data_IF_303526891871
#
_entry.id   IF_303526891871
#
_cell.length_a   1.000
_cell.length_b   1.000
_cell.length_c   1.000
_cell.angle_alpha   90.00
_cell.angle_beta   90.00
_cell.angle_gamma   90.00
#
_symmetry.space_group_name_H-M   'P 1'
#
loop_
_entity.id
_entity.type
_entity.pdbx_description
1 polymer ?
#
# COMPACT_ATOMS: atom_id res chain seq x y z
N UNK A 1 17.55 18.36 19.52
CA UNK A 1 17.12 17.21 19.98
C UNK A 1 17.69 15.81 19.22
N UNK A 2 18.94 15.48 20.76
CA UNK A 2 20.11 14.19 19.93
C UNK A 2 19.37 12.95 19.78
N UNK A 3 19.76 12.45 18.44
CA UNK A 3 19.46 11.26 18.06
C UNK A 3 20.13 10.01 18.73
N UNK A 4 20.22 10.20 20.07
CA UNK A 4 20.35 8.86 21.07
C UNK A 4 20.04 7.53 19.92
N UNK A 5 20.68 6.55 19.58
CA UNK A 5 20.84 5.59 18.80
C UNK A 5 19.53 4.38 19.89
N UNK A 6 18.81 4.50 20.07
CA UNK A 6 17.84 4.00 21.27
C UNK A 6 17.07 3.34 20.65
N UNK A 7 16.27 3.87 19.23
CA UNK A 7 15.39 3.46 18.86
C UNK A 7 15.04 3.01 17.60
N UNK A 8 15.90 2.46 17.39
CA UNK A 8 15.98 1.72 16.14
C UNK A 8 15.62 0.17 16.12
N UNK A 9 14.54 -0.19 15.69
CA UNK A 9 13.98 -1.59 15.39
C UNK A 9 14.19 -2.23 14.02
N UNK A 10 15.58 -3.41 13.95
CA UNK A 10 16.07 -4.57 13.08
C UNK A 10 15.17 -5.49 13.43
N UNK A 11 14.89 -6.07 11.97
CA UNK A 11 14.07 -7.45 11.30
C UNK A 11 15.51 -8.32 11.69
N UNK A 12 15.64 -8.85 12.93
CA UNK A 12 17.21 -9.68 13.02
C UNK A 12 17.18 -10.97 12.26
N UNK A 13 16.08 -11.23 11.96
CA UNK A 13 15.77 -12.89 11.69
C UNK A 13 16.05 -13.20 9.88
N UNK A 14 16.05 -12.45 9.58
CA UNK A 14 15.97 -12.18 7.99
C UNK A 14 16.65 -10.78 6.93
N UNK A 15 17.96 -11.08 6.87
CA UNK A 15 18.54 -10.14 6.58
C UNK A 15 18.65 -9.32 4.90
N UNK A 16 17.97 -10.62 4.42
CA UNK A 16 17.41 -10.87 2.73
C UNK A 16 15.90 -10.60 2.62
N UNK A 17 15.45 -10.13 3.72
CA UNK A 17 14.12 -9.67 3.45
C UNK A 17 13.51 -8.30 2.70
N UNK A 18 13.04 -8.31 1.64
CA UNK A 18 12.77 -7.23 0.71
C UNK A 18 11.50 -7.20 0.72
N UNK A 19 11.08 -5.60 1.40
CA UNK A 19 9.71 -5.59 1.52
C UNK A 19 9.01 -4.92 0.38
N UNK A 20 7.98 -5.47 -0.09
CA UNK A 20 7.51 -5.66 -1.31
C UNK A 20 5.64 -4.18 -0.67
N UNK A 21 5.99 -4.03 0.54
CA UNK A 21 4.61 -3.01 0.98
C UNK A 21 4.74 -3.15 2.40
N UNK A 22 4.03 -1.56 3.35
CA UNK A 22 3.86 -1.49 4.38
C UNK A 22 2.34 -1.50 5.36
N UNK A 23 1.75 -2.10 5.99
CA UNK A 23 1.23 -1.41 6.83
C UNK A 23 0.30 -0.85 7.69
N UNK A 24 -0.25 -0.45 8.23
CA UNK A 24 -0.95 -0.16 9.87
C UNK A 24 -1.95 -1.00 10.05
N UNK A 25 -1.64 -1.89 10.75
CA UNK A 25 -2.84 -2.79 10.55
C UNK A 25 -3.42 -2.53 12.24
N UNK A 26 -2.84 -2.22 12.95
CA UNK A 26 -3.26 -1.12 14.48
C UNK A 26 -2.32 -0.64 15.12
N UNK A 27 -2.83 0.74 15.37
CA UNK A 27 -2.27 1.83 15.55
C UNK A 27 -3.16 2.27 17.04
N UNK A 28 -2.52 2.64 18.34
CA UNK A 28 -2.86 3.14 19.63
C UNK A 28 -2.29 3.22 20.23
N UNK A 29 -2.07 3.79 21.70
CA UNK A 29 -1.60 4.94 22.44
C UNK A 29 -0.76 3.85 23.11
N UNK A 30 0.66 3.24 22.67
CA UNK A 30 1.72 2.44 23.62
C UNK A 30 1.38 0.59 22.76
N UNK A 31 0.69 0.99 21.71
CA UNK A 31 1.00 -0.59 20.88
C UNK A 31 0.90 -0.38 19.18
N UNK A 32 1.69 -0.78 18.37
CA UNK A 32 1.70 -0.12 17.25
C UNK A 32 1.82 -1.92 16.51
N UNK A 33 1.17 -2.37 15.24
CA UNK A 33 0.98 -3.01 14.87
C UNK A 33 1.51 -3.19 13.22
N UNK A 34 2.05 -3.46 12.78
CA UNK A 34 2.52 -3.50 11.52
C UNK A 34 2.79 -4.86 10.79
N UNK A 35 2.42 -4.70 9.14
CA UNK A 35 1.94 -5.74 8.58
C UNK A 35 3.33 -5.43 7.32
N UNK A 36 4.01 -6.06 7.01
CA UNK A 36 4.62 -6.04 5.41
C UNK A 36 4.71 -7.76 5.20
N UNK A 37 5.57 -7.58 3.75
CA UNK A 37 5.06 -8.68 2.72
C UNK A 37 6.42 -8.99 2.15
N UNK A 38 6.60 -10.38 1.89
CA UNK A 38 7.38 -10.42 0.37
C UNK A 38 6.74 -11.04 -0.29
N UNK A 39 7.74 -11.71 -1.42
CA UNK A 39 7.07 -12.89 -2.10
C UNK A 39 6.74 -14.17 -1.30
N UNK A 40 7.41 -14.36 -0.53
CA UNK A 40 6.94 -15.77 0.18
C UNK A 40 6.83 -15.78 1.65
N UNK A 41 6.42 -14.81 2.23
CA UNK A 41 5.81 -14.96 3.95
C UNK A 41 5.28 -13.40 3.91
N UNK A 42 4.62 -12.95 5.05
CA UNK A 42 4.34 -12.44 5.51
C UNK A 42 4.96 -11.74 7.05
N UNK A 43 5.37 -10.87 7.38
CA UNK A 43 5.36 -10.30 9.17
C UNK A 43 4.53 -9.73 9.75
N UNK A 44 3.89 -9.94 10.46
CA UNK A 44 3.20 -9.05 11.61
C UNK A 44 3.96 -8.87 12.79
N UNK A 45 4.38 -7.36 13.08
CA UNK A 45 5.47 -7.03 13.92
C UNK A 45 4.65 -5.75 14.47
N UNK A 46 4.52 -6.51 15.98
CA UNK A 46 4.31 -5.45 16.78
C UNK A 46 5.55 -5.37 17.79
N UNK A 47 4.79 -4.03 17.90
CA UNK A 47 5.63 -3.04 19.02
C UNK A 47 4.88 -2.70 19.73
N UNK A 48 5.34 -2.83 21.27
CA UNK A 48 4.52 -2.66 22.43
C UNK A 48 5.35 -1.65 23.26
N UNK A 49 5.17 -0.76 23.82
CA UNK A 49 5.56 -0.09 25.10
C UNK A 49 5.29 -0.50 26.18
N UNK A 50 6.70 -0.70 27.36
CA UNK A 50 6.04 -1.14 28.47
C UNK A 50 5.75 -0.15 29.30
N UNK A 51 4.83 -0.36 30.39
CA UNK A 51 4.57 0.73 31.32
C UNK A 51 5.91 0.75 32.30
N UNK A 52 5.84 1.94 32.44
CA UNK A 52 7.38 2.32 33.33
C UNK A 52 8.65 2.26 33.09
N UNK A 53 8.89 1.78 31.38
CA UNK A 53 10.11 1.83 30.39
C UNK A 53 9.86 2.94 29.27
N UNK A 54 11.23 3.33 28.64
CA UNK A 54 10.78 4.51 27.89
C UNK A 54 10.66 3.30 26.27
N UNK A 55 11.59 2.70 26.28
CA UNK A 55 11.80 1.15 25.86
C UNK A 55 10.95 0.44 25.06
N UNK A 56 10.18 1.07 23.38
CA UNK A 56 9.54 0.02 23.05
C UNK A 56 10.12 -1.49 22.79
N UNK A 57 9.13 -2.69 22.48
CA UNK A 57 9.72 -3.59 22.09
C UNK A 57 9.37 -4.14 20.88
N UNK A 58 9.62 -4.70 19.62
CA UNK A 58 9.45 -5.75 18.66
C UNK A 58 9.43 -7.01 18.86
N UNK A 59 8.03 -7.36 18.47
CA UNK A 59 7.80 -8.88 18.35
C UNK A 59 7.64 -8.82 16.71
N UNK A 60 8.14 -10.08 15.95
CA UNK A 60 7.88 -10.28 14.56
C UNK A 60 7.98 -11.80 14.62
N UNK A 61 6.26 -11.87 13.86
CA UNK A 61 5.94 -13.33 13.74
C UNK A 61 5.28 -13.24 12.12
N UNK A 62 6.41 -14.57 11.61
CA UNK A 62 6.40 -14.92 10.32
C UNK A 62 5.19 -15.54 10.03
N UNK A 63 4.49 -15.51 8.92
CA UNK A 63 3.21 -16.46 8.44
C UNK A 63 3.17 -16.34 7.06
N UNK A 64 3.51 -18.19 6.82
CA UNK A 64 3.93 -18.24 5.69
C UNK A 64 2.81 -18.03 4.27
N UNK A 65 2.93 -17.98 2.99
CA UNK A 65 2.01 -17.80 2.75
C UNK A 65 1.78 -19.06 1.62
N UNK A 66 0.09 -18.95 1.35
CA UNK A 66 -0.17 -20.61 0.71
C UNK A 66 0.43 -20.69 -0.48
N UNK A 67 2.05 -21.49 -0.45
CA UNK A 67 2.87 -21.57 -1.82
C UNK A 67 2.12 -22.90 -2.68
N UNK A 68 1.38 -22.45 -3.62
CA UNK A 68 0.90 -23.20 -4.64
C UNK A 68 1.12 -22.34 -6.14
N UNK A 69 2.53 -22.57 -6.22
CA UNK A 69 3.27 -21.95 -7.28
C UNK A 69 3.81 -20.64 -7.32
N UNK A 70 3.87 -19.74 -8.71
CA UNK A 70 4.13 -17.95 -8.59
C UNK A 70 3.35 -17.22 -7.94
N UNK A 71 2.25 -17.62 -7.05
CA UNK A 71 1.04 -16.58 -6.91
C UNK A 71 1.99 -15.71 -5.71
N UNK A 72 1.70 -14.13 -5.65
CA UNK A 72 2.24 -12.95 -4.45
C UNK A 72 0.93 -12.50 -4.48
N UNK A 73 0.60 -11.78 -2.97
CA UNK A 73 0.00 -10.66 -2.54
C UNK A 73 -0.23 -9.61 -3.74
N UNK A 74 -1.39 -9.61 -3.94
CA UNK A 74 -2.15 -8.55 -4.92
C UNK A 74 -2.15 -7.23 -3.97
N UNK A 75 -2.85 -7.61 -3.13
CA UNK A 75 -3.17 -6.49 -2.00
C UNK A 75 -3.93 -7.00 -0.87
N UNK A 76 -3.60 -5.75 0.25
CA UNK A 76 -3.71 -5.86 1.75
C UNK A 76 -4.49 -5.02 2.63
N UNK A 77 -5.19 -5.73 2.92
CA UNK A 77 -6.57 -4.58 3.47
C UNK A 77 -6.41 -5.14 5.23
N UNK A 78 -6.50 -4.01 6.12
CA UNK A 78 -6.54 -3.80 7.43
C UNK A 78 -8.02 -3.34 7.51
N UNK A 79 -8.67 -4.35 8.33
CA UNK A 79 -10.05 -4.53 9.17
C UNK A 79 -10.17 -4.05 10.61
N UNK A 80 -10.96 -3.58 11.14
CA UNK A 80 -10.93 -3.35 12.32
C UNK A 80 -10.58 -4.67 13.30
N UNK A 81 -10.91 -5.78 13.18
CA UNK A 81 -10.44 -7.09 14.11
C UNK A 81 -9.54 -8.23 13.29
N UNK A 82 -9.28 -7.80 11.90
CA UNK A 82 -8.22 -8.67 11.20
C UNK A 82 -8.33 -8.07 9.94
N UNK A 83 -7.01 -9.07 9.05
CA UNK A 83 -6.35 -8.34 8.07
C UNK A 83 -6.91 -9.04 7.14
N UNK A 84 -7.58 -8.38 5.41
CA UNK A 84 -7.45 -9.18 4.41
C UNK A 84 -6.45 -9.14 3.40
N UNK A 85 -6.10 -10.77 2.72
CA UNK A 85 -5.24 -10.29 1.82
C UNK A 85 -5.80 -11.13 0.64
N UNK A 86 -5.56 -9.96 -0.25
CA UNK A 86 -6.19 -11.03 -2.22
C UNK A 86 -4.48 -11.19 -2.85
N UNK A 87 -4.81 -12.74 -3.18
CA UNK A 87 -3.79 -13.12 -3.61
C UNK A 87 -4.01 -13.05 -5.08
N UNK A 88 -2.99 -13.05 -6.26
CA UNK A 88 -2.88 -13.33 -7.26
C UNK A 88 -3.60 -14.04 -8.32
N UNK A 89 -3.92 -15.44 -7.94
CA UNK A 89 -4.64 -16.00 -8.50
C UNK A 89 -6.20 -16.05 -8.04
N UNK A 90 -6.28 -14.76 -7.53
CA UNK A 90 -7.44 -14.38 -6.85
C UNK A 90 -8.10 -15.13 -5.35
N UNK A 91 -7.64 -15.88 -4.44
CA UNK A 91 -7.78 -16.48 -3.70
C UNK A 91 -8.03 -15.16 -2.51
N UNK A 92 -8.42 -15.17 -1.50
CA UNK A 92 -8.95 -14.20 -0.29
C UNK A 92 -8.70 -14.88 0.63
N UNK A 93 -7.77 -14.57 1.20
CA UNK A 93 -7.27 -14.73 2.89
C UNK A 93 -7.46 -14.22 4.16
N UNK A 94 -8.00 -14.55 4.94
CA UNK A 94 -8.19 -13.63 6.16
C UNK A 94 -7.06 -14.08 7.44
N UNK A 95 -6.46 -12.67 8.05
CA UNK A 95 -5.40 -12.55 8.89
C UNK A 95 -5.95 -12.16 9.97
N UNK A 96 -5.54 -12.67 11.53
CA UNK A 96 -6.32 -12.35 12.53
C UNK A 96 -5.64 -11.64 13.91
N UNK A 97 -4.45 -12.33 13.73
CA UNK A 97 -2.89 -11.87 14.52
C UNK A 97 -1.59 -12.76 14.88
N UNK A 98 -2.19 -14.38 15.03
CA UNK A 98 -1.23 -15.32 15.43
C UNK A 98 -0.79 -16.36 14.67
N UNK A 99 -1.37 -17.24 14.40
CA UNK A 99 -0.91 -18.11 13.83
C UNK A 99 -1.45 -19.22 12.17
N UNK A 100 -2.19 -18.25 11.46
CA UNK A 100 -2.22 -19.01 10.13
C UNK A 100 -3.09 -17.84 9.01
N UNK A 101 -3.19 -18.29 8.09
CA UNK A 101 -4.12 -18.19 6.85
C UNK A 101 -4.91 -18.48 6.85
N UNK A 102 -6.33 -17.91 6.75
CA UNK A 102 -7.44 -18.79 6.60
C UNK A 102 -8.18 -18.26 5.15
N UNK A 103 -8.04 -19.63 4.00
CA UNK A 103 -8.80 -19.13 3.04
C UNK A 103 -10.61 -18.80 3.10
N UNK A 104 -10.80 -17.78 2.48
CA UNK A 104 -12.48 -17.66 2.77
C UNK A 104 -12.87 -18.34 1.45
N UNK A 105 -13.48 -19.26 1.64
CA UNK A 105 -14.35 -20.42 0.24
C UNK A 105 -15.06 -19.80 -0.27
N UNK A 106 -15.44 -18.96 0.00
CA UNK A 106 -17.01 -18.48 -0.08
C UNK A 106 -16.30 -17.41 -1.33
N UNK A 107 -15.06 -16.88 -1.72
CA UNK A 107 -14.45 -16.08 -2.44
C UNK A 107 -13.36 -16.25 -2.95
N UNK A 108 -13.74 -16.79 -4.60
CA UNK A 108 -12.48 -17.43 -5.61
C UNK A 108 -12.66 -16.43 -6.81
N UNK A 109 -11.38 -16.39 -7.14
CA UNK A 109 -11.56 -15.92 -8.44
C UNK A 109 -10.96 -14.15 -8.64
N UNK A 110 -11.32 -13.69 -7.20
CA UNK A 110 -11.31 -12.08 -7.32
C UNK A 110 -10.25 -11.63 -7.58
N UNK A 111 -10.61 -10.66 -8.98
CA UNK A 111 -9.27 -9.57 -9.59
C UNK A 111 -9.03 -8.34 -8.51
N UNK A 112 -9.98 -7.52 -7.54
CA UNK A 112 -9.77 -6.45 -6.85
C UNK A 112 -10.88 -6.53 -5.62
N UNK A 113 -10.68 -5.73 -5.19
CA UNK A 113 -11.51 -5.78 -3.94
C UNK A 113 -11.48 -4.20 -3.08
N UNK A 114 -12.41 -3.63 -2.64
CA UNK A 114 -12.97 -2.64 -2.03
C UNK A 114 -13.70 -2.89 -0.53
N UNK A 115 -12.79 -2.30 0.48
CA UNK A 115 -13.44 -2.28 1.49
C UNK A 115 -14.36 -1.23 2.50
N UNK A 116 -15.60 -1.38 3.23
CA UNK A 116 -16.49 -0.45 3.27
C UNK A 116 -16.57 -0.76 4.84
N UNK A 117 -16.93 0.51 5.89
CA UNK A 117 -17.02 0.19 7.23
C UNK A 117 -17.39 -1.15 7.61
N UNK A 118 -19.15 -1.61 7.14
CA UNK A 118 -19.78 -2.18 7.55
C UNK A 118 -19.81 -3.63 6.75
N UNK A 119 -18.97 -3.61 5.47
CA UNK A 119 -18.32 -4.65 4.43
C UNK A 119 -17.66 -4.22 3.66
N UNK A 120 -18.03 -5.53 2.20
CA UNK A 120 -17.31 -4.97 1.30
C UNK A 120 -17.95 -5.36 0.06
N UNK A 121 -16.83 -4.83 -1.23
CA UNK A 121 -17.13 -5.04 -2.69
C UNK A 121 -15.99 -5.57 -3.60
N UNK A 122 -16.48 -6.88 -4.36
CA UNK A 122 -15.23 -7.24 -5.29
C UNK A 122 -15.68 -7.66 -6.54
N UNK A 123 -14.66 -7.13 -7.23
CA UNK A 123 -14.68 -7.80 -8.86
C UNK A 123 -13.59 -9.60 -8.77
N UNK A 124 -14.75 -9.79 -9.28
CA UNK A 124 -14.39 -11.73 -9.83
C UNK A 124 -15.00 -12.32 -11.12
N UNK A 125 -14.02 -13.07 -11.25
CA UNK A 125 -14.19 -14.05 -12.67
C UNK A 125 -14.97 -14.82 -11.94
N UNK A 126 -16.32 -15.66 -12.66
CA UNK A 126 -17.37 -16.72 -12.00
C UNK A 126 -17.75 -17.17 -13.47
N UNK A 127 -17.60 -18.43 -13.60
CA UNK A 127 -18.31 -18.60 -15.15
C UNK A 127 -18.06 -17.69 -16.45
N UNK A 128 -16.69 -17.39 -16.69
CA UNK A 128 -16.09 -16.77 -17.64
C UNK A 128 -16.78 -15.29 -17.64
N UNK A 129 -17.82 -14.94 -16.89
CA UNK A 129 -17.89 -13.81 -16.80
C UNK A 129 -17.35 -12.91 -15.32
N UNK A 130 -17.34 -11.50 -15.82
CA UNK A 130 -17.00 -10.37 -14.90
C UNK A 130 -17.93 -9.78 -13.70
N UNK A 131 -17.95 -10.26 -12.21
CA UNK A 131 -19.05 -9.86 -11.59
C UNK A 131 -18.32 -8.98 -10.78
N UNK A 132 -19.71 -7.70 -10.14
CA UNK A 132 -19.33 -6.79 -9.07
C UNK A 132 -20.21 -7.26 -8.04
N UNK A 133 -19.73 -8.08 -6.98
CA UNK A 133 -20.17 -8.62 -6.20
C UNK A 133 -19.91 -7.32 -4.51
N UNK A 134 -21.13 -7.20 -3.90
CA UNK A 134 -21.29 -6.83 -2.76
C UNK A 134 -21.32 -7.13 -1.46
N UNK A 135 -21.12 -7.48 -0.43
CA UNK A 135 -21.57 -8.35 0.86
C UNK A 135 -21.42 -6.91 1.85
N UNK A 136 -22.28 -7.70 2.69
CA UNK A 136 -23.04 -7.21 4.44
C UNK A 136 -22.00 -7.24 5.39
N UNK A 137 -21.18 -8.62 5.60
CA UNK A 137 -20.80 -8.41 6.63
C UNK A 137 -19.03 -8.98 6.04
N UNK A 138 -17.95 -7.97 6.81
CA UNK A 138 -16.82 -8.97 6.54
C UNK A 138 -16.40 -10.28 7.01
N UNK A 139 -15.47 -10.71 6.30
CA UNK A 139 -15.31 -12.34 6.41
C UNK A 139 -14.67 -12.04 8.01
N UNK A 140 -14.63 -12.93 8.42
CA UNK A 140 -13.60 -13.09 9.85
C UNK A 140 -13.32 -14.37 10.01
N UNK A 141 -12.22 -14.39 11.57
CA UNK A 141 -11.89 -15.95 11.91
C UNK A 141 -13.45 -16.98 11.90
N UNK A 142 -14.34 -16.46 13.05
CA UNK A 142 -15.56 -16.91 13.12
C UNK A 142 -16.65 -17.03 12.05
N UNK A 143 -16.52 -16.07 10.92
CA UNK A 143 -17.73 -16.02 10.29
C UNK A 143 -16.76 -16.40 8.50
N UNK A 144 -16.89 -17.66 8.28
CA UNK A 144 -16.32 -18.10 7.40
C UNK A 144 -17.36 -17.51 5.81
N UNK A 145 -18.23 -17.18 6.23
CA UNK A 145 -18.79 -17.00 4.77
C UNK A 145 -19.43 -15.38 4.74
N UNK A 146 -19.73 -14.88 4.33
CA UNK A 146 -20.15 -13.57 3.78
C UNK A 146 -21.64 -13.35 3.03
N UNK A 147 -22.11 -12.47 3.52
CA UNK A 147 -23.49 -12.56 3.02
C UNK A 147 -23.59 -11.50 1.91
N UNK A 148 -23.91 -12.32 0.43
CA UNK A 148 -23.98 -11.65 -0.72
C UNK A 148 -25.49 -10.40 -0.77
N UNK A 149 -25.22 -9.36 -1.12
CA UNK A 149 -26.19 -8.66 -1.30
C UNK A 149 -26.72 -8.48 -2.60
N UNK A 150 -26.02 -8.27 -3.18
CA UNK A 150 -25.86 -7.58 -4.99
C UNK A 150 -24.74 -8.00 -5.47
N UNK A 151 -25.20 -8.27 -6.85
CA UNK A 151 -24.34 -9.14 -7.85
C UNK A 151 -24.78 -8.18 -9.03
N UNK A 152 -23.61 -7.45 -9.67
CA UNK A 152 -23.93 -6.80 -10.63
C UNK A 152 -22.86 -7.40 -12.05
N UNK A 153 -23.47 -7.96 -13.50
CA UNK A 153 -22.62 -8.58 -14.42
C UNK A 153 -22.18 -7.47 -15.10
N UNK A 154 -20.92 -6.72 -14.83
CA UNK A 154 -19.49 -6.50 -15.65
C UNK A 154 -19.45 -6.75 -16.39
N UNK A 155 -19.45 -7.73 -17.36
CA UNK A 155 -19.03 -8.77 -18.70
C UNK A 155 -18.98 -7.90 -19.71
N UNK A 156 -18.61 -7.33 -20.19
CA UNK A 156 -18.66 -6.31 -21.25
C UNK A 156 -18.65 -6.86 -22.55
N UNK A 157 -19.73 -7.75 -22.98
CA UNK A 157 -19.53 -8.44 -24.42
C UNK A 157 -20.98 -7.34 -25.68
N UNK A 158 -20.47 -7.19 -26.31
CA UNK A 158 -20.92 -6.94 -27.60
C UNK A 158 -19.62 -5.99 -28.58
N UNK A 159 -18.64 -6.79 -28.90
CA UNK A 159 -18.09 -6.33 -30.41
C UNK A 159 -17.64 -4.93 -30.56
N UNK A 160 -16.25 -5.19 -29.75
CA UNK A 160 -14.78 -4.86 -30.19
C UNK A 160 -14.81 -3.21 -29.09
N UNK A 161 -14.32 -3.04 -28.51
CA UNK A 161 -13.30 -2.11 -29.27
C UNK A 161 -11.57 -2.67 -28.97
N UNK A 162 -10.91 -3.35 -28.21
CA UNK A 162 -9.31 -3.96 -28.00
C UNK A 162 -9.61 -4.97 -27.83
N UNK A 163 -8.41 -5.85 -28.15
CA UNK A 163 -8.08 -7.17 -27.89
C UNK A 163 -7.19 -7.04 -26.16
N UNK A 164 -8.24 -6.91 -24.75
CA UNK A 164 -8.23 -7.27 -24.09
C UNK A 164 -8.21 -8.55 -23.35
N UNK A 165 -6.65 -9.42 -22.67
CA UNK A 165 -7.10 -10.13 -22.40
C UNK A 165 -7.59 -9.50 -20.88
N UNK A 166 -8.71 -9.67 -20.43
CA UNK A 166 -9.45 -9.40 -19.08
C UNK A 166 -9.11 -10.19 -17.95
N UNK A 167 -9.06 -11.30 -18.53
CA UNK A 167 -8.46 -12.12 -17.26
C UNK A 167 -7.28 -11.95 -17.04
N UNK A 168 -6.35 -11.39 -17.73
CA UNK A 168 -4.82 -10.90 -16.97
C UNK A 168 -4.78 -9.51 -16.52
N UNK A 169 -5.54 -8.61 -16.96
CA UNK A 169 -5.45 -7.32 -16.63
C UNK A 169 -5.07 -7.02 -15.01
N UNK A 170 -5.03 -5.61 -14.72
CA UNK A 170 -5.00 -5.22 -13.73
C UNK A 170 -6.26 -4.34 -13.46
N UNK A 171 -6.64 -4.40 -12.43
CA UNK A 171 -8.28 -3.99 -11.91
C UNK A 171 -8.08 -3.45 -10.25
N UNK A 172 -9.19 -2.26 -10.39
CA UNK A 172 -9.04 -1.80 -9.35
C UNK A 172 -10.77 -1.12 -8.79
N UNK A 173 -10.58 -1.38 -7.41
CA UNK A 173 -12.44 -0.78 -7.28
C UNK A 173 -12.29 -0.07 -5.81
N UNK A 174 -12.93 1.49 -6.14
CA UNK A 174 -13.07 1.92 -5.08
C UNK A 174 -14.42 2.31 -4.80
N UNK A 175 -15.39 1.64 -3.40
CA UNK A 175 -16.58 1.90 -3.21
C UNK A 175 -16.35 2.78 -1.98
N UNK A 176 -18.16 4.51 -2.44
CA UNK A 176 -17.93 5.00 -1.28
C UNK A 176 -19.57 4.75 -1.28
N UNK A 177 -20.05 4.71 0.14
CA UNK A 177 -21.38 4.82 0.72
C UNK A 177 -22.14 6.12 0.91
N UNK A 178 -22.65 6.34 -0.29
CA UNK A 178 -23.22 8.29 -0.63
C UNK A 178 -23.69 8.51 1.26
N UNK A 179 -23.24 9.33 1.58
CA UNK A 179 -23.89 10.11 3.02
C UNK A 179 -24.31 11.50 2.17
N UNK A 180 -25.35 12.44 2.91
CA UNK A 180 -26.06 13.31 2.82
C UNK A 180 -24.48 14.67 2.43
N UNK A 181 -23.45 14.21 3.29
CA UNK A 181 -22.64 15.61 2.68
C UNK A 181 -21.62 14.99 1.78
N UNK A 182 -21.95 14.09 1.32
CA UNK A 182 -21.36 14.06 -0.22
C UNK A 182 -21.81 13.43 -1.45
N UNK A 183 -23.16 13.71 -1.21
CA UNK A 183 -23.98 13.80 -2.29
C UNK A 183 -23.83 14.35 -3.57
N UNK A 184 -24.10 15.84 -2.83
CA UNK A 184 -23.91 17.14 -4.23
C UNK A 184 -22.19 16.87 -4.86
N UNK A 185 -21.18 16.29 -3.99
CA UNK A 185 -20.04 16.51 -4.96
C UNK A 185 -20.27 14.67 -5.93
N UNK A 186 -20.64 13.72 -5.28
CA UNK A 186 -20.88 12.58 -6.39
C UNK A 186 -21.93 12.79 -7.51
N UNK A 187 -23.09 13.80 -7.08
CA UNK A 187 -24.38 13.80 -8.09
C UNK A 187 -23.47 14.67 -9.47
N UNK A 188 -22.77 15.90 -8.70
CA UNK A 188 -21.91 16.48 -10.21
C UNK A 188 -20.85 15.74 -10.69
N UNK A 189 -20.27 15.28 -9.79
CA UNK A 189 -18.72 14.49 -10.86
C UNK A 189 -19.49 13.15 -11.69
N UNK A 190 -20.35 12.62 -11.36
CA UNK A 190 -21.21 11.45 -12.12
C UNK A 190 -21.76 11.73 -13.26
N UNK A 191 -22.61 13.08 -13.44
CA UNK A 191 -24.02 13.44 -13.57
C UNK A 191 -25.17 12.95 -13.08
N UNK A 192 -25.36 12.46 -12.24
CA UNK A 192 -26.18 11.44 -11.64
C UNK A 192 -27.95 12.63 -11.42
N UNK A 193 -28.60 11.30 -11.75
CA UNK A 193 -30.05 12.56 -11.33
C UNK A 193 -30.31 12.49 -9.98
N UNK A 194 -31.45 13.35 -9.33
CA UNK A 194 -31.39 13.32 -7.87
C UNK A 194 -32.17 11.78 -7.06
N UNK A 195 -32.22 11.12 -7.97
CA UNK A 195 -32.50 9.82 -6.95
C UNK A 195 -31.50 9.26 -6.54
N UNK A 196 -31.41 9.10 -5.74
CA UNK A 196 -30.28 8.71 -4.70
C UNK A 196 -29.61 7.06 -5.14
N UNK A 197 -28.20 7.07 -5.34
CA UNK A 197 -27.40 6.10 -5.15
C UNK A 197 -27.34 5.87 -3.98
N UNK A 198 -27.82 4.78 -2.94
CA UNK A 198 -26.94 4.50 -1.80
C UNK A 198 -25.32 4.59 -1.96
N UNK A 199 -24.68 3.54 -2.73
CA UNK A 199 -23.75 3.01 -3.10
C UNK A 199 -23.23 3.72 -4.20
N UNK A 200 -21.68 4.51 -4.62
CA UNK A 200 -21.02 4.77 -6.04
C UNK A 200 -19.63 3.52 -5.79
N UNK A 201 -19.71 2.47 -7.19
CA UNK A 201 -18.64 1.63 -7.08
C UNK A 201 -17.74 2.91 -8.30
N UNK A 202 -16.36 2.88 -8.43
CA UNK A 202 -15.54 3.23 -9.35
C UNK A 202 -14.69 1.99 -9.21
N UNK A 203 -14.65 1.80 -10.67
CA UNK A 203 -13.74 0.54 -10.81
C UNK A 203 -12.95 1.06 -12.35
N UNK A 204 -12.23 0.03 -13.05
CA UNK A 204 -10.98 -0.16 -13.21
C UNK A 204 -11.12 -0.79 -14.13
N UNK A 205 -10.49 -1.02 -15.17
CA UNK A 205 -10.07 -2.51 -16.10
C UNK A 205 -8.83 -1.48 -17.34
N UNK A 206 -7.86 -2.29 -16.72
CA UNK A 206 -6.43 -1.41 -16.83
C UNK A 206 -6.36 -0.20 -16.82
N UNK A 207 -6.90 0.70 -18.50
CA UNK A 207 -6.62 2.25 -18.53
C UNK A 207 -8.17 2.71 -18.52
N UNK A 208 -9.09 1.53 -18.67
CA UNK A 208 -10.75 2.36 -18.61
C UNK A 208 -11.56 2.51 -17.25
N UNK A 209 -11.67 3.47 -16.86
CA UNK A 209 -12.49 3.94 -15.60
C UNK A 209 -14.04 4.03 -15.78
N UNK A 210 -14.54 3.29 -14.98
CA UNK A 210 -16.02 2.91 -15.24
C UNK A 210 -16.62 3.40 -13.95
N UNK A 211 -17.86 3.95 -13.75
CA UNK A 211 -18.75 4.30 -12.78
C UNK A 211 -20.17 3.03 -12.70
N UNK A 212 -20.36 2.55 -11.49
CA UNK A 212 -21.63 1.82 -11.31
C UNK A 212 -22.16 2.56 -10.61
N UNK A 213 -23.86 3.03 -10.91
CA UNK A 213 -24.80 3.51 -10.04
C UNK A 213 -26.01 2.29 -10.04
N UNK A 214 -26.52 2.07 -8.84
CA UNK A 214 -27.44 1.57 -8.30
C UNK A 214 -28.52 1.95 -7.35
N UNK A 215 -29.80 2.25 -7.67
CA UNK A 215 -31.14 2.82 -7.01
C UNK A 215 -31.68 1.44 -6.29
N UNK A 216 -32.03 1.62 -5.49
CA UNK A 216 -32.45 0.76 -4.44
C UNK A 216 -34.32 1.09 -4.47
N UNK A 217 -34.99 1.79 -5.01
CA UNK A 217 -36.14 2.24 -4.99
C UNK A 217 -36.70 1.51 -6.14
N UNK A 218 -37.24 0.59 -5.58
CA UNK A 218 -38.63 -0.18 -6.22
C UNK A 218 -38.26 -1.41 -7.72
N UNK A 219 -39.36 -1.98 -6.96
CA UNK A 219 -39.67 -3.35 -7.81
C UNK A 219 -40.05 -2.52 -9.67
N UNK A 220 -39.20 -2.35 -10.28
CA UNK A 220 -39.65 -2.21 -11.57
C UNK A 220 -39.73 -3.52 -12.43
N UNK A 221 -40.79 -3.78 -12.80
CA UNK A 221 -41.61 -4.50 -13.87
C UNK A 221 -40.92 -5.07 -14.90
N UNK A 222 -39.61 -4.68 -15.09
CA UNK A 222 -38.92 -4.82 -16.07
C UNK A 222 -37.83 -5.77 -16.01
N UNK A 223 -37.55 -6.42 -16.60
CA UNK A 223 -36.66 -7.81 -16.56
C UNK A 223 -34.87 -7.60 -16.56
N UNK A 224 -34.59 -6.19 -16.48
CA UNK A 224 -33.65 -5.53 -17.23
C UNK A 224 -32.89 -4.94 -15.50
N UNK A 225 -31.91 -5.56 -15.21
CA UNK A 225 -31.35 -4.83 -14.09
C UNK A 225 -31.28 -3.35 -14.00
N UNK A 226 -31.84 -3.00 -12.56
CA UNK A 226 -31.77 -1.92 -12.10
C UNK A 226 -30.67 -1.09 -11.87
N UNK A 227 -29.52 -0.66 -12.94
CA UNK A 227 -28.15 -0.23 -12.17
C UNK A 227 -27.37 -0.01 -13.58
N UNK A 228 -26.75 1.15 -13.64
CA UNK A 228 -26.22 1.76 -14.91
C UNK A 228 -24.52 1.78 -14.76
N UNK A 229 -23.54 1.55 -16.01
CA UNK A 229 -22.43 1.59 -16.14
C UNK A 229 -22.70 2.34 -16.97
N UNK A 230 -21.25 3.78 -16.70
CA UNK A 230 -20.92 4.39 -17.42
C UNK A 230 -19.45 4.62 -17.80
N UNK A 231 -18.86 4.59 -18.70
CA UNK A 231 -17.68 4.72 -19.23
C UNK A 231 -17.11 6.45 -18.67
N UNK A 232 -16.04 6.56 -17.71
CA UNK A 232 -16.09 7.98 -17.63
C UNK A 232 -14.98 8.48 -18.13
N UNK A 233 -13.90 7.73 -18.71
CA UNK A 233 -12.79 7.92 -19.36
C UNK A 233 -11.59 6.71 -19.27
N UNK A 234 -10.84 7.27 -21.01
CA UNK A 234 -9.64 5.98 -20.60
C UNK A 234 -8.06 6.76 -20.84
N UNK A 235 -7.13 6.12 -20.09
CA UNK A 235 -6.24 6.11 -19.94
C UNK A 235 -4.98 5.47 -20.74
N UNK A 236 -3.99 5.58 -21.31
CA UNK A 236 -3.19 5.23 -22.21
C UNK A 236 -2.24 4.27 -21.22
N UNK A 237 -2.04 4.28 -20.22
CA UNK A 237 -1.53 3.70 -18.62
C UNK A 237 -2.55 2.60 -17.94
N UNK A 238 -2.40 1.77 -17.00
CA UNK A 238 -3.42 1.66 -16.34
C UNK A 238 -3.36 2.21 -14.59
N UNK A 239 -4.56 1.89 -14.02
CA UNK A 239 -4.65 2.64 -13.02
C UNK A 239 -4.32 1.89 -11.95
N UNK A 240 -3.56 2.31 -11.01
CA UNK A 240 -3.02 2.41 -9.39
C UNK A 240 -4.11 2.11 -8.72
N UNK A 241 -4.88 3.14 -8.22
CA UNK A 241 -5.74 2.87 -7.70
C UNK A 241 -6.77 4.66 -8.11
N UNK A 242 -7.90 4.40 -7.26
CA UNK A 242 -9.09 6.17 -7.53
C UNK A 242 -8.92 6.55 -5.88
N UNK A 243 -8.86 7.89 -5.44
CA UNK A 243 -9.30 8.13 -3.71
C UNK A 243 -10.22 8.85 -4.41
N UNK A 244 -11.43 8.88 -3.77
CA UNK A 244 -12.32 9.69 -3.56
C UNK A 244 -12.39 11.27 -2.36
N UNK A 245 -12.25 12.12 -2.56
CA UNK A 245 -12.07 13.21 -1.30
C UNK A 245 -13.12 14.35 -1.33
N UNK A 246 -13.87 13.71 -0.83
CA UNK A 246 -15.75 14.41 -1.48
C UNK A 246 -15.52 16.11 -0.54
N UNK A 247 -15.12 15.98 0.84
CA UNK A 247 -14.60 17.05 1.38
C UNK A 247 -13.89 17.74 0.26
N UNK A 248 -13.18 17.53 0.02
CA UNK A 248 -12.21 18.54 -0.91
C UNK A 248 -12.74 18.96 -2.12
N UNK A 249 -13.71 18.41 -2.65
CA UNK A 249 -14.05 18.35 -3.65
C UNK A 249 -13.55 17.62 -5.03
N UNK A 250 -12.46 16.62 -4.59
CA UNK A 250 -11.72 16.05 -5.91
C UNK A 250 -11.70 14.72 -5.58
N UNK A 251 -11.37 14.36 -6.76
CA UNK A 251 -11.44 12.61 -7.20
C UNK A 251 -10.17 12.23 -7.81
N UNK A 252 -9.13 11.62 -7.28
CA UNK A 252 -7.33 11.35 -7.38
C UNK A 252 -7.21 9.95 -8.61
N UNK A 253 -7.30 9.76 -9.72
CA UNK A 253 -7.24 8.46 -10.45
C UNK A 253 -5.42 8.80 -10.74
N UNK A 254 -5.19 7.89 -10.10
CA UNK A 254 -3.22 7.75 -9.73
C UNK A 254 -3.17 6.32 -10.58
N UNK A 255 -2.36 7.11 -11.84
CA UNK A 255 -2.03 6.11 -12.88
C UNK A 255 -0.46 5.16 -12.56
N UNK A 256 -0.29 4.14 -13.25
CA UNK A 256 1.23 3.74 -12.92
C UNK A 256 2.19 4.17 -13.23
N UNK A 257 1.70 5.25 -14.56
CA UNK A 257 3.05 5.93 -15.28
C UNK A 257 3.13 7.14 -13.89
N UNK A 258 3.30 7.71 -12.94
CA UNK A 258 3.10 8.35 -11.90
C UNK A 258 2.28 9.43 -11.87
N UNK A 259 1.58 9.77 -13.36
CA UNK A 259 0.78 10.79 -13.30
C UNK A 259 -0.50 10.27 -12.25
N UNK A 260 -0.95 11.51 -11.73
CA UNK A 260 -2.65 11.60 -11.27
C UNK A 260 -3.30 12.64 -11.70
N UNK A 261 -4.64 12.28 -12.44
CA UNK A 261 -5.26 12.85 -13.02
C UNK A 261 -6.47 13.22 -11.67
N UNK A 262 -6.65 14.70 -11.87
CA UNK A 262 -7.38 15.04 -10.36
C UNK A 262 -8.83 15.71 -11.45
N UNK A 263 -9.83 15.25 -10.54
CA UNK A 263 -10.89 15.29 -10.87
C UNK A 263 -12.02 16.29 -10.09
N UNK A 264 -12.56 17.08 -10.23
CA UNK A 264 -13.15 18.10 -9.75
C UNK A 264 -14.48 18.59 -10.18
N UNK A 265 -15.49 19.36 -9.55
CA UNK A 265 -16.84 19.71 -9.95
C UNK A 265 -16.26 21.46 -9.77
N UNK A 266 -16.16 22.36 -11.04
CA UNK A 266 -15.97 23.71 -10.90
C UNK A 266 -17.01 23.95 -10.18
N UNK A 267 -16.39 25.21 -9.19
CA UNK A 267 -17.37 25.83 -8.61
C UNK A 267 -17.99 26.95 -9.23
N UNK A 268 -17.41 27.59 -10.71
CA UNK A 268 -17.75 28.66 -11.52
C UNK A 268 -18.80 27.91 -12.95
N UNK A 269 -18.52 26.41 -13.07
CA UNK A 269 -19.57 26.07 -14.10
C UNK A 269 -20.50 25.23 -13.44
N UNK A 270 -19.81 24.76 -12.83
CA UNK A 270 -21.01 23.38 -11.35
C UNK A 270 -20.83 22.29 -12.58
N UNK A 271 -19.64 22.14 -13.74
CA UNK A 271 -19.27 20.80 -14.50
C UNK A 271 -18.05 20.29 -14.13
N UNK A 272 -18.01 18.68 -14.54
CA UNK A 272 -16.82 17.67 -13.88
C UNK A 272 -15.26 18.75 -14.58
N UNK A 273 -14.50 18.96 -14.16
CA UNK A 273 -13.08 18.99 -14.52
C UNK A 273 -11.90 18.21 -14.32
N UNK A 274 -11.07 18.24 -14.73
CA UNK A 274 -9.66 17.58 -14.92
C UNK A 274 -8.06 18.25 -14.98
N UNK A 275 -7.26 18.51 -13.98
CA UNK A 275 -5.81 18.46 -14.49
C UNK A 275 -5.06 17.22 -13.76
N UNK A 276 -4.33 17.14 -15.21
CA UNK A 276 -3.01 16.35 -14.46
C UNK A 276 -2.01 16.86 -13.93
N UNK A 277 -1.17 16.06 -12.64
CA UNK A 277 -0.20 16.29 -12.24
C UNK A 277 1.02 15.14 -12.37
N UNK A 278 2.01 15.49 -12.43
CA UNK A 278 3.03 14.87 -12.50
C UNK A 278 3.90 14.52 -11.76
N UNK A 279 3.95 13.15 -11.49
CA UNK A 279 4.67 13.06 -9.69
C UNK A 279 6.36 12.97 -10.08
N UNK A 280 6.68 12.75 -11.43
CA UNK A 280 8.46 12.15 -11.89
C UNK A 280 8.63 10.61 -11.80
N UNK A 281 8.15 10.23 -10.77
CA UNK A 281 8.75 8.68 -10.68
C UNK A 281 8.01 7.38 -10.58
N UNK A 282 8.45 6.15 -10.53
CA UNK A 282 7.49 5.09 -10.27
C UNK A 282 7.37 4.97 -9.00
N UNK A 283 6.40 4.94 -7.88
CA UNK A 283 6.26 4.79 -6.64
C UNK A 283 7.00 3.13 -6.32
N UNK A 284 7.91 2.46 -5.59
CA UNK A 284 7.68 1.42 -4.96
C UNK A 284 7.19 1.10 -4.11
N UNK A 285 6.65 2.11 -3.25
CA UNK A 285 5.52 2.00 -2.10
C UNK A 285 4.55 3.56 -1.78
N UNK A 286 3.66 3.17 -1.45
CA UNK A 286 2.82 4.70 -1.07
C UNK A 286 1.85 4.07 0.08
N UNK A 287 1.27 5.21 0.76
CA UNK A 287 0.54 5.07 1.44
C UNK A 287 -0.74 6.51 1.09
N UNK A 288 -1.87 5.72 0.78
CA UNK A 288 -3.27 7.43 0.59
C UNK A 288 -4.32 7.08 1.20
N UNK A 289 -4.04 6.53 2.85
CA UNK A 289 -4.98 6.09 3.58
C UNK A 289 -5.24 7.35 5.09
N UNK A 290 -4.28 8.39 4.93
CA UNK A 290 -4.29 9.40 5.88
C UNK A 290 -5.76 10.03 5.67
N UNK A 291 -5.83 10.32 7.07
CA UNK A 291 -7.43 10.70 7.30
C UNK A 291 -7.70 12.54 6.37
N UNK A 292 -6.44 13.13 6.34
CA UNK A 292 -6.00 14.40 5.63
C UNK A 292 -6.22 14.72 4.40
N UNK A 293 -6.03 13.22 3.73
CA UNK A 293 -6.04 13.49 2.20
C UNK A 293 -4.76 13.42 1.58
N UNK A 294 -3.84 13.52 2.49
CA UNK A 294 -2.75 13.64 1.95
C UNK A 294 -2.13 12.01 1.37
N UNK A 295 -1.27 12.02 0.43
CA UNK A 295 -0.88 10.74 -0.44
C UNK A 295 0.62 10.95 0.15
N UNK A 296 1.20 9.90 0.56
CA UNK A 296 2.88 9.40 1.08
C UNK A 296 3.32 8.67 0.22
N UNK A 297 4.57 8.68 -0.90
CA UNK A 297 4.96 7.73 -0.93
C UNK A 297 6.42 7.54 -1.09
N UNK A 298 7.35 6.67 -1.69
CA UNK A 298 8.78 6.59 -1.53
C UNK A 298 9.14 5.85 -2.85
N UNK A 299 10.00 6.16 -3.71
CA UNK A 299 10.76 6.29 -5.00
C UNK A 299 12.00 5.24 -4.95
N UNK A 300 12.55 5.20 -3.72
CA UNK A 300 14.09 4.90 -2.71
C UNK A 300 14.82 5.72 -2.87
N UNK A 301 14.77 6.74 -3.44
CA UNK A 301 15.70 8.27 -3.22
C UNK A 301 14.85 8.87 -2.46
N UNK A 302 14.19 9.11 -2.03
CA UNK A 302 12.95 10.00 -1.59
C UNK A 302 11.92 9.63 -0.84
N UNK A 303 11.16 10.50 0.31
CA UNK A 303 9.95 10.30 0.92
C UNK A 303 9.17 11.78 0.62
N UNK A 304 8.16 11.23 -0.26
CA UNK A 304 7.01 12.64 -0.69
C UNK A 304 5.86 12.41 -0.04
N UNK A 305 5.30 13.70 0.29
CA UNK A 305 3.92 13.80 0.65
C UNK A 305 3.08 14.94 -0.57
N UNK A 306 2.52 14.74 -0.79
CA UNK A 306 1.36 15.59 -1.99
C UNK A 306 0.42 15.56 -0.97
N UNK A 307 0.10 16.83 -1.01
CA UNK A 307 -1.50 17.10 -0.59
C UNK A 307 -1.89 17.81 -1.60
N UNK A 308 -2.87 17.71 -2.17
CA UNK A 308 -4.10 17.78 -3.57
C UNK A 308 -5.18 19.03 -2.37
N UNK A 309 -5.01 20.10 -3.05
CA UNK A 309 -6.34 20.97 -2.83
C UNK A 309 -6.92 21.49 -3.56
N UNK A 310 -8.23 21.78 -3.95
CA UNK A 310 -8.95 22.67 -4.56
C UNK A 310 -9.65 23.98 -4.34
N UNK A 311 -9.12 25.06 -5.05
CA UNK A 311 -9.13 26.77 -4.69
C UNK A 311 -10.30 27.31 -5.46
N UNK A 312 -11.36 26.95 -4.48
CA UNK A 312 -12.63 27.96 -5.08
C UNK A 312 -12.46 29.14 -5.71
N UNK A 313 -11.59 29.91 -4.98
CA UNK A 313 -11.38 31.23 -6.00
C UNK A 313 -10.58 31.30 -7.43
N UNK A 314 -10.22 30.46 -7.92
CA UNK A 314 -9.12 29.98 -8.91
C UNK A 314 -9.80 29.30 -9.63
N UNK A 315 -10.74 28.32 -9.04
CA UNK A 315 -11.50 27.45 -10.16
C UNK A 315 -10.70 26.42 -10.19
N UNK A 316 -9.52 25.85 -9.59
CA UNK A 316 -8.22 25.06 -10.00
C UNK A 316 -8.01 24.47 -8.33
N UNK A 317 -6.73 23.47 -8.72
CA UNK A 317 -6.33 22.49 -8.25
C UNK A 317 -4.60 22.85 -7.69
N UNK A 318 -4.62 23.12 -6.52
CA UNK A 318 -2.98 23.22 -6.29
C UNK A 318 -2.69 21.38 -6.02
N UNK A 319 -1.38 21.41 -6.00
CA UNK A 319 -0.64 20.34 -5.28
C UNK A 319 0.33 20.63 -4.43
N UNK A 320 0.76 20.65 -2.81
CA UNK A 320 1.67 20.80 -2.10
C UNK A 320 2.49 19.66 -1.92
N UNK A 321 3.97 19.45 -2.62
CA UNK A 321 4.93 18.69 -2.78
C UNK A 321 5.95 19.13 -1.59
N UNK A 322 5.89 17.66 -0.50
CA UNK A 322 7.06 18.14 0.56
C UNK A 322 7.79 16.99 0.28
N UNK A 323 9.53 17.46 0.06
CA UNK A 323 10.03 15.99 -0.06
C UNK A 323 11.45 16.20 0.71
N UNK A 324 11.11 15.22 1.25
CA UNK A 324 12.75 14.42 2.39
C UNK A 324 13.43 12.96 1.35
N UNK A 325 14.78 13.29 1.35
CA UNK A 325 15.71 12.73 0.52
C UNK A 325 16.01 11.72 1.39
N UNK A 326 15.89 10.67 1.57
CA UNK A 326 15.92 9.09 2.37
C UNK A 326 15.88 8.20 1.43
N UNK A 327 17.07 8.10 1.23
CA UNK A 327 17.68 6.68 0.34
C UNK A 327 17.88 5.67 1.39
N UNK A 328 17.01 5.06 0.38
CA UNK A 328 16.61 3.30 0.74
C UNK A 328 15.78 2.45 1.41
N UNK A 329 14.75 3.46 1.42
CA UNK A 329 13.41 3.29 1.86
C UNK A 329 12.76 2.44 0.85
N UNK A 330 11.80 1.19 1.56
CA UNK A 330 11.15 0.27 0.57
C UNK A 330 9.66 0.24 0.44
N UNK A 331 9.17 0.50 1.86
CA UNK A 331 8.05 0.51 2.26
C UNK A 331 7.56 1.76 2.98
N UNK A 332 6.46 1.99 2.96
CA UNK A 332 5.83 3.03 3.97
C UNK A 332 4.26 3.23 4.27
N UNK A 333 4.17 3.33 5.41
CA UNK A 333 2.76 3.74 6.09
C UNK A 333 2.31 5.56 6.88
N UNK A 334 1.40 5.28 6.70
CA UNK A 334 0.84 6.46 7.59
C UNK A 334 0.68 6.33 9.19
N UNK A 335 0.72 6.96 9.38
CA UNK A 335 0.19 6.77 11.30
C UNK A 335 -0.19 7.68 11.84
N UNK A 336 -1.41 7.80 11.36
CA UNK A 336 -2.50 8.67 12.10
C UNK A 336 -2.07 9.33 13.76
N UNK A 337 -2.59 8.40 14.74
CA UNK A 337 -1.99 8.99 16.02
C UNK A 337 -0.52 9.30 16.43
N UNK A 338 -0.11 9.42 15.42
CA UNK A 338 1.78 9.98 15.42
C UNK A 338 1.52 11.00 14.86
N UNK A 339 1.04 11.52 14.03
CA UNK A 339 1.50 12.09 12.57
C UNK A 339 3.31 11.85 11.93
N UNK A 340 3.24 10.51 11.91
CA UNK A 340 4.43 10.29 11.04
C UNK A 340 4.57 9.17 10.12
N UNK A 341 5.21 9.54 9.49
CA UNK A 341 5.34 8.17 8.41
C UNK A 341 6.62 7.03 8.96
N UNK A 342 5.66 5.76 8.92
CA UNK A 342 6.61 4.90 8.83
C UNK A 342 6.78 3.70 8.16
N UNK A 343 8.42 4.19 8.01
CA UNK A 343 9.26 3.59 6.68
C UNK A 343 9.75 2.83 7.54
N UNK A 344 9.92 1.32 5.97
CA UNK A 344 10.90 0.19 6.11
C UNK A 344 12.17 0.12 5.07
N UNK A 345 13.47 -0.03 5.46
CA UNK A 345 14.61 0.63 4.53
C UNK A 345 15.15 -1.16 3.92
N UNK A 346 15.74 -1.19 2.78
CA UNK A 346 16.42 -2.20 2.68
C UNK A 346 17.55 -2.85 3.36
N UNK A 347 17.81 -1.96 4.57
CA UNK A 347 18.25 -2.91 5.75
C UNK A 347 17.56 -3.29 6.71
N UNK A 348 16.43 -3.27 6.44
CA UNK A 348 15.38 -3.58 7.43
C UNK A 348 15.08 -3.12 8.66
N UNK A 349 15.56 -2.09 8.36
CA UNK A 349 15.36 -0.74 9.85
C UNK A 349 13.99 -0.13 9.63
N UNK A 350 13.20 -0.18 11.25
CA UNK A 350 12.25 0.83 11.07
C UNK A 350 12.39 2.01 11.55
N UNK A 351 12.12 3.21 10.52
CA UNK A 351 12.16 4.55 11.03
C UNK A 351 10.84 5.43 10.88
N UNK A 352 10.95 6.65 11.77
CA UNK A 352 9.27 7.68 11.96
C UNK A 352 9.69 8.98 11.50
N UNK A 353 9.27 8.79 10.47
CA UNK A 353 9.71 10.42 10.09
C UNK A 353 8.49 11.54 10.04
N UNK A 354 8.44 12.39 11.02
CA UNK A 354 7.32 13.15 10.99
C UNK A 354 7.40 13.91 9.40
N UNK A 355 5.98 14.70 8.94
CA UNK A 355 5.90 15.34 7.74
C UNK A 355 5.13 16.46 8.53
N UNK A 356 5.74 17.46 9.59
CA UNK A 356 5.18 18.32 10.60
C UNK A 356 5.43 19.76 9.54
N UNK A 357 4.41 20.49 9.01
CA UNK A 357 4.87 21.33 8.41
C UNK A 357 5.43 22.43 9.77
N UNK A 358 6.52 23.04 9.71
CA UNK A 358 6.64 24.68 10.51
C UNK A 358 5.91 25.11 10.95
N UNK A 359 5.00 25.21 11.99
CA UNK A 359 4.43 25.88 13.13
C UNK A 359 4.95 27.29 13.07
N UNK A 360 4.27 28.13 12.34
CA UNK A 360 4.14 29.78 12.86
C UNK A 360 3.52 29.13 14.19
N UNK A 361 4.84 30.20 15.22
CA UNK A 361 4.22 30.27 16.46
C UNK A 361 3.88 31.87 16.46
N UNK A 362 2.62 31.76 15.91
CA UNK A 362 1.77 32.91 16.43
C UNK A 362 1.88 33.91 17.46
N UNK A 363 3.31 34.55 17.80
CA UNK A 363 3.59 35.49 18.42
C UNK A 363 2.63 36.60 18.29
N UNK A 364 1.44 36.93 18.46
CA UNK A 364 0.80 38.74 18.56
C UNK A 364 1.06 39.18 18.46
N UNK A 365 1.76 40.13 17.77
CA UNK A 365 2.14 41.61 18.03
C UNK A 365 1.92 41.82 16.35
N UNK A 366 0.50 42.83 16.19
CA UNK A 366 0.78 44.51 15.56
C UNK A 366 0.88 43.70 14.22
N UNK A 367 -0.06 43.67 13.28
CA UNK A 367 -0.66 44.52 12.38
C UNK A 367 -0.59 45.76 12.47
N UNK A 368 0.36 46.62 10.77
CA UNK A 368 0.78 47.88 10.53
C UNK A 368 2.11 47.73 10.52
N UNK A 369 2.74 47.51 9.36
CA UNK A 369 3.53 48.39 8.64
C UNK A 369 4.15 47.53 6.89
N UNK A 370 3.99 47.65 6.40
CA UNK A 370 4.18 47.40 4.77
C UNK A 370 3.41 47.03 3.97
N UNK A 371 2.15 47.75 4.03
CA UNK A 371 1.08 47.34 2.63
C UNK A 371 2.06 47.76 1.13
N UNK A 372 3.34 47.60 1.15
CA UNK A 372 4.47 48.07 0.06
C UNK A 372 5.41 47.26 -0.06
N UNK A 373 5.19 46.14 -0.69
CA UNK A 373 5.89 45.52 -1.12
C UNK A 373 5.40 43.98 -2.16
N UNK A 374 4.43 44.35 -2.64
CA UNK A 374 4.14 42.88 -3.43
C UNK A 374 4.64 43.17 -5.02
N UNK A 375 5.60 42.56 -4.49
CA UNK A 375 6.36 41.82 -5.51
C UNK A 375 7.71 41.54 -5.24
N UNK A 376 8.19 40.49 -4.57
CA UNK A 376 9.06 39.52 -4.22
C UNK A 376 8.65 38.27 -3.91
N UNK A 377 9.48 36.97 -4.61
CA UNK A 377 9.42 35.92 -3.93
C UNK A 377 10.08 35.16 -2.25
N UNK A 378 8.70 35.89 -1.72
CA UNK A 378 9.26 35.58 -0.25
C UNK A 378 9.89 33.60 0.03
N UNK A 379 9.17 33.10 -0.78
CA UNK A 379 9.33 31.18 -0.83
C UNK A 379 11.07 30.88 -0.91
N UNK A 380 11.85 32.09 -1.19
CA UNK A 380 13.53 31.59 -1.65
C UNK A 380 14.45 31.95 -0.74
N UNK A 381 14.08 32.25 0.50
CA UNK A 381 15.04 32.63 1.31
C UNK A 381 14.49 31.89 2.80
N UNK A 382 12.93 31.62 3.04
CA UNK A 382 12.76 30.53 3.82
C UNK A 382 13.03 29.27 3.73
N UNK A 383 13.16 28.65 2.09
CA UNK A 383 13.37 27.63 1.88
C UNK A 383 15.27 27.63 2.30
N UNK A 384 15.99 28.18 2.20
CA UNK A 384 17.20 28.70 2.22
C UNK A 384 17.66 27.86 3.70
N UNK A 385 16.54 28.59 4.80
CA UNK A 385 16.93 28.50 5.97
C UNK A 385 16.30 27.02 7.08
N UNK A 386 15.64 26.71 6.29
CA UNK A 386 14.67 24.98 6.48
C UNK A 386 15.69 24.58 6.08
N UNK A 387 16.28 24.31 4.52
CA UNK A 387 17.29 23.90 3.98
C UNK A 387 18.36 23.85 4.34
N UNK A 388 19.06 24.57 5.57
CA UNK A 388 20.24 24.36 5.62
C UNK A 388 20.43 23.88 7.07
N UNK A 389 18.86 23.76 7.79
CA UNK A 389 18.91 22.94 9.15
C UNK A 389 18.64 21.68 8.61
N UNK A 390 18.19 21.71 8.61
CA UNK A 390 17.20 19.71 7.77
C UNK A 390 18.47 19.10 6.92
N UNK A 391 19.10 19.97 6.14
CA UNK A 391 20.69 19.33 5.41
C UNK A 391 21.45 19.13 6.67
N UNK A 392 21.83 19.37 7.86
CA UNK A 392 22.80 19.50 9.06
C UNK A 392 21.73 17.73 9.24
N UNK A 393 20.53 17.58 9.83
CA UNK A 393 19.90 16.85 9.97
C UNK A 393 20.26 15.53 9.17
N UNK A 394 20.09 15.30 7.63
CA UNK A 394 20.07 14.74 6.96
C UNK A 394 21.38 14.13 6.70
N UNK A 395 22.10 15.42 6.62
CA UNK A 395 23.82 14.84 6.77
C UNK A 395 24.12 13.79 7.80
N UNK A 396 23.92 14.31 8.77
CA UNK A 396 23.85 12.98 9.78
C UNK A 396 23.21 11.52 9.88
N UNK A 397 21.94 11.91 9.51
CA UNK A 397 21.23 10.80 9.37
C UNK A 397 21.49 9.86 8.38
N UNK A 398 21.81 10.50 6.72
CA UNK A 398 22.59 10.23 5.94
C UNK A 398 23.79 8.97 6.45
N UNK A 399 24.77 9.83 7.38
CA UNK A 399 26.31 9.27 7.60
C UNK A 399 25.85 8.18 8.12
N UNK A 400 24.69 7.84 9.35
CA UNK A 400 24.49 6.67 10.34
C UNK A 400 23.77 5.91 9.25
N UNK A 401 22.90 6.06 8.51
CA UNK A 401 22.35 5.08 7.60
C UNK A 401 23.39 4.39 6.80
N UNK A 402 24.93 5.17 6.21
CA UNK A 402 25.35 4.79 5.41
C UNK A 402 26.85 4.04 5.81
N UNK A 403 26.77 4.72 7.06
CA UNK A 403 28.01 3.56 8.44
C UNK A 403 27.13 2.14 8.82
N UNK A 404 26.07 1.90 9.19
CA UNK A 404 25.30 0.67 8.83
C UNK A 404 25.19 -0.01 8.07
N UNK A 405 24.55 0.46 7.20
CA UNK A 405 24.63 -0.07 5.39
C UNK A 405 26.08 -0.61 5.36
N UNK A 406 27.63 -0.11 5.42
CA UNK A 406 28.87 -0.52 5.68
C UNK A 406 28.98 -1.98 6.53
N UNK A 407 28.80 -1.68 7.56
CA UNK A 407 28.76 -2.79 9.02
C UNK A 407 28.09 -3.62 8.35
N UNK A 408 26.71 -3.71 8.00
CA UNK A 408 25.95 -4.88 7.82
C UNK A 408 26.32 -5.80 6.77
N UNK A 409 27.29 -4.61 5.79
CA UNK A 409 27.77 -5.56 4.32
C UNK A 409 29.14 -6.14 4.86
N UNK A 410 29.89 -5.65 5.57
CA UNK A 410 30.94 -6.24 6.12
C UNK A 410 30.47 -7.36 7.20
N UNK A 411 29.50 -7.46 7.79
CA UNK A 411 28.40 -8.73 8.43
C UNK A 411 28.28 -9.91 7.39
N UNK A 412 27.63 -9.62 6.79
CA UNK A 412 27.06 -10.53 5.52
C UNK A 412 28.30 -10.96 4.77
N UNK A 413 29.29 -10.54 4.30
CA UNK A 413 30.48 -10.71 3.67
C UNK A 413 31.09 -12.04 5.02
N UNK A 414 31.76 -11.89 6.01
CA UNK A 414 32.03 -12.61 6.96
C UNK A 414 30.76 -14.24 7.08
N UNK A 415 29.24 -13.63 7.36
CA UNK A 415 28.79 -14.97 7.59
C UNK A 415 28.72 -15.74 6.66
N UNK A 416 28.92 -15.00 5.05
CA UNK A 416 29.66 -15.54 3.62
C UNK A 416 30.47 -16.82 4.12
N UNK A 417 31.69 -15.80 4.11
CA UNK A 417 33.04 -16.70 4.60
C UNK A 417 32.57 -17.95 5.59
N UNK A 418 31.79 -17.72 6.37
CA UNK A 418 32.26 -18.38 7.69
C UNK A 418 30.80 -19.84 7.34
N UNK A 419 30.03 -19.39 6.17
CA UNK A 419 29.13 -20.43 5.92
C UNK A 419 29.89 -21.21 4.76
N UNK A 420 30.84 -20.71 3.81
CA UNK A 420 31.75 -21.31 2.67
C UNK A 420 32.75 -22.39 3.71
N UNK A 421 32.97 -21.92 4.46
CA UNK A 421 33.99 -22.60 5.70
C UNK A 421 33.55 -23.82 6.06
N UNK A 422 32.21 -23.85 6.87
CA UNK A 422 30.91 -24.89 7.23
C UNK A 422 30.60 -25.68 5.68
N UNK A 423 30.60 -25.23 4.66
CA UNK A 423 30.50 -25.98 3.27
C UNK A 423 31.80 -26.61 3.46
N UNK A 424 32.90 -26.11 3.08
CA UNK A 424 33.65 -26.68 2.47
C UNK A 424 34.31 -27.89 3.64
N UNK A 425 34.01 -27.61 5.05
CA UNK A 425 34.46 -29.21 6.08
C UNK A 425 33.53 -29.94 6.03
N UNK A 426 32.63 -29.02 5.47
CA UNK A 426 31.22 -30.37 5.57
C UNK A 426 31.51 -31.26 3.99
N UNK A 427 31.91 -30.77 2.63
CA UNK A 427 32.75 -31.16 1.55
C UNK A 427 33.75 -32.34 2.15
N UNK A 428 34.40 -31.90 2.93
CA UNK A 428 35.72 -32.26 3.12
C UNK A 428 35.43 -33.19 4.18
N UNK A 429 34.82 -34.06 5.22
CA UNK A 429 34.20 -35.09 5.78
C UNK A 429 33.42 -35.71 5.01
N UNK A 430 32.86 -35.52 3.78
CA UNK A 430 31.98 -36.39 3.04
C UNK A 430 32.94 -37.01 1.87
N UNK A 431 34.09 -36.27 1.57
CA UNK A 431 35.23 -37.19 0.67
C UNK A 431 35.98 -38.16 1.66
N UNK A 432 36.25 -37.73 2.85
CA UNK A 432 37.33 -38.90 3.81
C UNK A 432 36.11 -39.90 4.20
N UNK A 433 35.24 -39.83 4.38
CA UNK A 433 33.79 -40.81 3.98
C UNK A 433 33.68 -41.45 3.52
N UNK A 434 33.36 -40.83 2.03
CA UNK A 434 33.99 -41.63 0.80
C UNK A 434 35.23 -42.46 0.50
N UNK A 435 36.34 -42.23 0.67
CA UNK A 435 37.53 -42.70 0.81
C UNK A 435 37.99 -43.74 1.48
N UNK A 436 37.19 -43.67 2.94
CA UNK A 436 37.21 -44.60 4.25
C UNK A 436 35.88 -46.08 3.38
N UNK A 437 34.96 -45.33 3.01
CA UNK A 437 33.99 -46.81 2.60
C UNK A 437 34.64 -47.13 1.08
N UNK A 438 35.19 -46.62 0.41
CA UNK A 438 35.91 -47.25 -0.47
C UNK A 438 37.16 -48.03 -0.27
N UNK A 439 37.89 -47.47 0.82
CA UNK A 439 39.05 -48.80 1.31
C UNK A 439 38.27 -49.76 2.13
N UNK A 440 37.55 -49.71 2.97
CA UNK A 440 36.46 -51.08 3.20
C UNK A 440 35.85 -51.72 2.24
N UNK A 441 35.21 -51.80 1.05
CA UNK A 441 34.74 -52.08 0.19
C UNK A 441 35.95 -53.06 -0.90
N UNK A 442 36.98 -52.60 -0.97
CA UNK A 442 38.37 -53.01 -1.27
C UNK A 442 39.03 -53.87 -0.56
N UNK A 443 38.89 -53.94 0.57
CA UNK A 443 39.58 -55.22 1.96
C UNK A 443 38.10 -55.75 1.52
N UNK A 444 37.17 -55.93 1.53
CA UNK A 444 36.06 -56.60 1.66
C UNK A 444 36.44 -57.78 0.04
N UNK A 445 36.48 -56.52 -0.91
CA UNK A 445 36.81 -57.49 -2.32
C UNK A 445 37.89 -58.47 -2.36
N UNK A 446 39.08 -57.98 -1.44
CA UNK A 446 40.30 -58.99 -1.11
C UNK A 446 39.78 -59.75 -0.61
N UNK A 447 39.25 -60.18 0.73
CA UNK A 447 38.75 -61.00 1.52
C UNK A 447 37.61 -61.80 0.85
N UNK A 448 37.63 -61.64 0.01
CA UNK A 448 36.03 -62.71 -0.98
C UNK A 448 37.23 -63.03 -2.30
N UNK A 449 38.18 -63.02 -2.89
CA UNK A 449 39.15 -63.49 -3.52
C UNK A 449 39.67 -65.19 -2.92
N UNK A 450 39.79 -64.84 -1.68
CA UNK A 450 40.74 -65.82 -1.22
C UNK A 450 39.15 -66.91 0.00
N UNK A 451 38.14 -67.15 -0.36
CA UNK A 451 37.16 -68.08 -0.51
C UNK A 451 36.08 -68.53 -1.50
N UNK A 452 37.25 -68.68 -2.45
CA UNK A 452 36.70 -69.60 -3.95
C UNK A 452 37.86 -70.78 -3.57
#
# INVERSE_FOLDING_TARGET
MELVGENLWLIKDDSLFLAWGLIVSAAHAGKSVFITWNKYFLLNLHFKKSKGNSRTKMAAVQVPLPMLGEHYIRSVHTLKYNTILLMSDGDVYCFGSIKGLNLIKCLSGVRCLAVLNDGFSVIKVEDQRLLLQMYLDLPSFENVKSTLQYTFDITFEDKNIFQCEWQHDEYTLTALKVTEEEKQFVQNLFGLKEEQPLYVHIFSIAGHVFVLTFNITGLSESSYPGYHIELLCVYASHVRYIRLLPIENLCLVVLSSGSVDVWYVSSLLAIKQSQTYHTGSEWMDYDATSDNGDIYYTDGDQLVRLRFMYNIQLDECFVHTLIKPVVGIQACTWVDHRKELACLSDNNIFYCIGFNLPIQKSSGRTLNMLASDLNRPMGLRQNAIVSRFEKRHQNLFQRELQREYEMQKLISTKSYITMQRKILSKVHWKVMMLQRSTISRNILFRARKYWI
#
